data_IF_602314932829
#
_entry.id   IF_602314932829
#
_cell.length_a   1.000
_cell.length_b   1.000
_cell.length_c   1.000
_cell.angle_alpha   90.00
_cell.angle_beta   90.00
_cell.angle_gamma   90.00
#
_symmetry.space_group_name_H-M   'P 1'
#
loop_
_entity.id
_entity.type
_entity.pdbx_description
1 polymer ?
#
# COMPACT_ATOMS: atom_id res chain seq x y z
N UNK A 1 -8.87 30.73 -82.28
CA UNK A 1 -10.81 29.85 -82.30
C UNK A 1 -10.40 29.89 -80.71
N UNK A 2 -11.48 30.51 -79.98
CA UNK A 2 -12.16 29.68 -78.41
C UNK A 2 -10.84 29.66 -77.77
N UNK A 3 -10.94 30.87 -77.11
CA UNK A 3 -11.88 30.83 -75.38
C UNK A 3 -11.98 29.73 -74.38
N UNK A 4 -11.12 30.38 -72.98
CA UNK A 4 -12.19 30.18 -72.02
C UNK A 4 -11.28 30.65 -70.88
N UNK A 5 -11.04 31.55 -70.27
CA UNK A 5 -10.86 32.56 -69.24
C UNK A 5 -11.87 31.88 -67.99
N UNK A 6 -11.18 31.28 -66.99
CA UNK A 6 -12.04 31.68 -65.38
C UNK A 6 -10.89 31.95 -64.55
N UNK A 7 -11.88 33.23 -63.81
CA UNK A 7 -11.13 33.99 -62.63
C UNK A 7 -11.06 32.64 -61.82
N UNK A 8 -9.82 33.49 -60.62
CA UNK A 8 -9.62 32.79 -59.18
C UNK A 8 -10.60 34.16 -58.34
N UNK A 9 -11.55 33.89 -57.48
CA UNK A 9 -11.94 35.27 -57.30
C UNK A 9 -11.78 35.18 -55.91
N UNK A 10 -11.30 35.83 -55.09
CA UNK A 10 -11.13 36.14 -53.46
C UNK A 10 -12.43 36.37 -53.02
N UNK A 11 -12.61 35.04 -51.91
CA UNK A 11 -13.37 35.60 -51.01
C UNK A 11 -13.16 35.48 -49.96
N UNK A 12 -12.63 36.92 -49.39
CA UNK A 12 -12.37 36.87 -47.65
C UNK A 12 -13.80 37.32 -46.65
N UNK A 13 -14.32 36.37 -45.90
CA UNK A 13 -15.23 36.61 -44.98
C UNK A 13 -15.67 35.60 -44.22
N UNK A 14 -15.72 35.05 -43.09
CA UNK A 14 -16.43 33.99 -42.10
C UNK A 14 -15.54 34.02 -41.10
N UNK A 15 -14.61 34.14 -40.10
CA UNK A 15 -14.83 33.94 -38.84
C UNK A 15 -15.64 33.65 -38.07
N UNK A 16 -16.60 32.65 -38.27
CA UNK A 16 -17.39 32.42 -37.08
C UNK A 16 -17.31 31.25 -36.01
N UNK A 17 -16.13 31.20 -34.60
CA UNK A 17 -16.61 30.83 -33.52
C UNK A 17 -17.01 29.27 -33.53
N UNK A 18 -16.61 28.08 -33.61
CA UNK A 18 -16.84 26.82 -33.31
C UNK A 18 -16.42 26.41 -32.33
N UNK A 19 -16.69 27.89 -31.08
CA UNK A 19 -16.67 27.67 -29.54
C UNK A 19 -18.11 26.85 -29.32
N UNK A 20 -19.01 26.17 -29.79
CA UNK A 20 -20.16 25.23 -28.75
C UNK A 20 -19.75 23.98 -28.44
N UNK A 21 -20.27 23.24 -27.37
CA UNK A 21 -20.50 22.25 -27.13
C UNK A 21 -19.17 21.26 -27.04
N UNK A 22 -17.99 21.37 -26.45
CA UNK A 22 -17.99 20.11 -25.68
C UNK A 22 -18.68 20.43 -23.87
N UNK A 23 -19.74 19.60 -24.32
CA UNK A 23 -20.76 19.47 -23.51
C UNK A 23 -20.31 18.66 -22.08
N UNK A 24 -20.08 19.04 -20.72
CA UNK A 24 -19.70 18.77 -19.62
C UNK A 24 -19.86 17.18 -20.25
N UNK A 25 -18.87 16.71 -20.08
CA UNK A 25 -18.71 15.12 -19.81
C UNK A 25 -19.51 15.04 -18.37
N UNK A 26 -20.70 13.48 -18.65
CA UNK A 26 -21.89 13.32 -17.80
C UNK A 26 -21.14 13.23 -16.38
N UNK A 27 -21.49 14.07 -15.58
CA UNK A 27 -20.42 13.07 -14.27
C UNK A 27 -21.52 12.56 -13.57
N UNK A 28 -22.65 11.76 -14.27
CA UNK A 28 -24.16 11.07 -14.00
C UNK A 28 -22.86 9.43 -14.16
N UNK A 29 -22.42 9.63 -15.30
CA UNK A 29 -21.98 8.47 -15.68
C UNK A 29 -21.01 7.40 -14.75
N UNK A 30 -20.57 7.91 -13.47
CA UNK A 30 -20.17 7.58 -12.61
C UNK A 30 -20.97 7.34 -10.55
N UNK A 31 -22.29 7.79 -11.20
CA UNK A 31 -23.06 8.19 -9.77
C UNK A 31 -23.48 6.56 -9.60
N UNK A 32 -23.72 5.89 -10.98
CA UNK A 32 -24.78 5.16 -10.66
C UNK A 32 -24.46 3.56 -10.40
N UNK A 33 -23.14 3.25 -10.37
CA UNK A 33 -22.48 1.89 -9.87
C UNK A 33 -22.79 1.29 -8.81
N UNK A 34 -23.77 0.23 -9.03
CA UNK A 34 -24.23 -0.26 -8.27
C UNK A 34 -23.09 -1.47 -7.65
N UNK A 35 -23.07 -1.98 -6.32
CA UNK A 35 -22.05 -2.84 -6.00
C UNK A 35 -22.72 -3.73 -5.62
N UNK A 36 -23.80 -4.46 -6.32
CA UNK A 36 -24.33 -6.01 -5.77
C UNK A 36 -24.71 -6.98 -6.57
N UNK A 37 -23.81 -7.76 -6.71
CA UNK A 37 -23.35 -8.88 -7.52
C UNK A 37 -23.93 -9.89 -6.51
N UNK A 38 -24.18 -9.52 -5.75
CA UNK A 38 -25.28 -10.55 -5.09
C UNK A 38 -24.97 -11.29 -3.87
N UNK A 39 -23.99 -11.24 -3.49
CA UNK A 39 -23.66 -11.26 -1.75
C UNK A 39 -24.22 -10.17 -0.85
N UNK A 40 -24.40 -9.33 -1.44
CA UNK A 40 -24.98 -8.01 -0.29
C UNK A 40 -23.81 -7.69 0.96
N UNK A 41 -22.51 -7.84 0.23
CA UNK A 41 -21.85 -7.80 2.01
C UNK A 41 -21.25 -6.03 1.72
N UNK A 42 -21.22 -5.16 0.53
CA UNK A 42 -21.55 -3.91 0.44
C UNK A 42 -22.85 -3.36 1.05
N UNK A 43 -24.14 -3.63 0.88
CA UNK A 43 -25.14 -3.08 1.56
C UNK A 43 -25.23 -3.26 3.26
N UNK A 44 -24.72 -4.60 3.10
CA UNK A 44 -24.63 -5.31 4.83
C UNK A 44 -23.87 -3.81 5.79
N UNK A 45 -22.32 -3.69 4.83
CA UNK A 45 -21.14 -2.71 5.41
C UNK A 45 -22.55 -1.15 5.49
N UNK A 46 -23.27 -0.71 4.81
CA UNK A 46 -23.62 0.48 4.85
C UNK A 46 -24.87 1.00 6.05
N UNK A 47 -25.45 -0.42 5.93
CA UNK A 47 -26.40 -0.51 6.80
C UNK A 47 -25.69 -0.47 8.28
N UNK A 48 -25.09 -1.28 8.84
CA UNK A 48 -24.15 -2.38 9.66
C UNK A 48 -22.78 -1.68 10.32
N UNK A 49 -22.61 -1.20 9.00
CA UNK A 49 -20.90 -0.68 9.32
C UNK A 49 -20.06 -1.42 8.81
N UNK A 50 -18.48 -1.22 9.19
CA UNK A 50 -17.52 -2.06 8.77
C UNK A 50 -16.44 -1.85 10.32
N UNK A 51 -15.97 -2.91 10.39
CA UNK A 51 -14.68 -3.12 11.63
C UNK A 51 -13.77 -3.25 10.61
N UNK A 52 -12.64 -2.49 10.87
CA UNK A 52 -11.32 -2.44 10.17
C UNK A 52 -10.18 -3.14 11.36
N UNK A 53 -9.38 -3.84 10.71
CA UNK A 53 -7.96 -4.45 11.43
C UNK A 53 -6.66 -3.51 11.03
N UNK A 54 -6.01 -3.04 11.70
CA UNK A 54 -4.86 -2.53 11.37
C UNK A 54 -3.66 -3.36 12.64
N UNK A 55 -2.68 -2.83 11.90
CA UNK A 55 -1.42 -3.42 13.21
C UNK A 55 -0.83 -1.76 14.02
N UNK A 56 0.22 -2.15 14.44
CA UNK A 56 0.80 -1.02 14.95
C UNK A 56 2.26 -1.10 14.00
N UNK A 57 2.02 -0.20 12.62
CA UNK A 57 2.71 -0.41 12.01
C UNK A 57 3.02 1.11 11.61
N UNK A 58 3.69 2.04 12.04
CA UNK A 58 3.70 3.23 11.57
C UNK A 58 4.92 3.18 10.16
N UNK A 59 5.09 4.18 9.17
CA UNK A 59 4.26 4.95 9.14
C UNK A 59 2.46 4.53 8.47
N UNK A 60 2.26 3.60 7.99
CA UNK A 60 1.45 2.75 7.31
C UNK A 60 -0.28 3.06 8.17
N UNK A 61 0.03 2.51 9.39
CA UNK A 61 -1.33 2.80 9.98
C UNK A 61 -0.57 2.23 12.06
N UNK A 62 -1.09 3.30 12.70
CA UNK A 62 -0.94 3.39 14.11
C UNK A 62 -1.86 4.54 14.87
N UNK A 63 -1.77 3.98 16.13
CA UNK A 63 -2.52 5.10 17.12
C UNK A 63 -1.97 6.48 17.27
N UNK A 64 -2.32 7.36 17.14
CA UNK A 64 -1.51 8.39 17.62
C UNK A 64 -1.37 8.72 19.04
N UNK A 65 -0.42 9.47 19.38
CA UNK A 65 -0.02 8.92 21.20
C UNK A 65 -0.62 10.23 21.60
N UNK A 66 -0.58 11.57 20.59
CA UNK A 66 -1.20 12.99 20.99
C UNK A 66 -2.68 13.28 20.80
N UNK A 67 -3.20 12.49 20.09
CA UNK A 67 -4.70 12.48 20.04
C UNK A 67 -5.18 11.58 20.23
N UNK A 68 -4.85 10.03 20.87
CA UNK A 68 -5.43 8.84 20.57
C UNK A 68 -6.29 8.49 20.18
N UNK A 69 -6.22 8.83 18.81
CA UNK A 69 -6.85 8.30 17.10
C UNK A 69 -6.54 7.45 16.55
N UNK A 70 -6.80 6.60 15.75
CA UNK A 70 -6.38 5.90 14.64
C UNK A 70 -5.54 7.14 13.34
N UNK A 71 -4.29 6.83 13.00
CA UNK A 71 -3.28 7.97 12.15
C UNK A 71 -2.74 6.60 10.88
N UNK A 72 -2.00 7.40 9.77
CA UNK A 72 -1.05 6.30 9.06
C UNK A 72 -1.91 6.41 7.55
N UNK A 73 -0.92 5.84 6.50
CA UNK A 73 -1.05 6.52 5.27
C UNK A 73 -2.19 5.15 4.84
N UNK A 74 -2.39 4.13 5.44
CA UNK A 74 -3.78 3.42 5.49
C UNK A 74 -4.84 4.04 5.95
N UNK A 75 -4.92 4.44 7.48
CA UNK A 75 -5.77 4.45 7.89
C UNK A 75 -6.95 5.75 7.22
N UNK A 76 -5.91 6.82 6.85
CA UNK A 76 -6.40 7.93 5.82
C UNK A 76 -6.63 7.47 5.04
N UNK A 77 -5.83 6.40 3.76
CA UNK A 77 -7.09 6.56 2.54
C UNK A 77 -7.88 5.64 2.81
N UNK A 78 -8.26 5.11 3.94
CA UNK A 78 -9.19 3.89 4.64
C UNK A 78 -10.58 5.32 4.51
N UNK A 79 -10.21 6.03 5.37
CA UNK A 79 -11.27 7.29 5.82
C UNK A 79 -11.55 7.78 4.32
N UNK A 80 -10.69 8.06 3.57
CA UNK A 80 -11.50 8.49 2.16
C UNK A 80 -12.09 7.83 1.30
N UNK A 81 -11.91 6.08 1.13
CA UNK A 81 -12.66 5.14 1.08
C UNK A 81 -14.28 4.91 1.22
N UNK A 82 -13.79 4.97 2.77
CA UNK A 82 -14.99 4.94 3.46
C UNK A 82 -15.91 5.66 3.49
N UNK A 83 -15.80 6.97 3.09
CA UNK A 83 -16.39 8.36 2.81
C UNK A 83 -17.07 8.16 1.56
N UNK A 84 -16.22 8.06 0.41
CA UNK A 84 -16.91 8.14 -0.94
C UNK A 84 -17.72 7.13 -1.41
N UNK A 85 -17.95 5.85 -0.26
CA UNK A 85 -18.74 4.74 -0.32
C UNK A 85 -19.54 4.97 0.63
N UNK A 86 -20.02 6.45 1.02
CA UNK A 86 -20.86 6.73 2.31
C UNK A 86 -21.13 5.63 3.13
N UNK A 87 -20.46 4.85 3.83
CA UNK A 87 -20.14 3.94 5.04
C UNK A 87 -19.95 4.53 6.26
N UNK A 88 -20.60 4.75 6.66
CA UNK A 88 -20.63 6.17 7.77
C UNK A 88 -20.21 5.40 9.46
N UNK A 89 -20.82 4.44 9.05
CA UNK A 89 -20.08 3.41 10.80
C UNK A 89 -18.95 2.79 10.83
N UNK A 90 -17.71 3.44 11.32
CA UNK A 90 -16.36 2.58 10.89
C UNK A 90 -16.22 2.50 12.52
N UNK A 91 -15.51 0.87 12.50
CA UNK A 91 -14.79 0.84 14.06
C UNK A 91 -13.27 0.69 13.52
N UNK A 92 -12.14 0.70 14.32
CA UNK A 92 -10.86 0.02 14.30
C UNK A 92 -10.57 -0.89 15.27
N UNK A 93 -9.90 -1.51 15.09
CA UNK A 93 -9.20 -2.61 15.94
C UNK A 93 -7.57 -2.88 15.59
N UNK A 94 -7.13 -2.84 16.95
CA UNK A 94 -5.42 -3.27 16.49
C UNK A 94 -4.93 -4.57 17.08
N UNK A 95 -4.37 -5.10 16.29
CA UNK A 95 -3.75 -6.35 16.28
C UNK A 95 -2.56 -6.39 16.08
N UNK A 96 -1.82 -7.55 16.77
CA UNK A 96 -0.24 -8.21 16.43
C UNK A 96 -0.95 -8.63 14.88
N UNK A 97 0.28 -8.10 13.81
CA UNK A 97 0.27 -8.28 12.21
C UNK A 97 0.35 -9.58 11.82
N UNK A 98 0.79 -10.40 12.75
CA UNK A 98 0.29 -11.68 12.54
C UNK A 98 -1.46 -12.85 12.88
N UNK A 99 -1.54 -11.63 13.35
CA UNK A 99 -3.03 -12.22 13.51
C UNK A 99 -4.12 -11.42 13.11
N UNK A 100 -3.95 -10.21 12.41
CA UNK A 100 -4.58 -10.17 11.28
C UNK A 100 -5.72 -10.87 10.55
N UNK A 101 -5.15 -11.52 9.97
CA UNK A 101 -5.75 -12.87 8.93
C UNK A 101 -6.78 -13.64 9.47
N UNK A 102 -5.86 -14.32 10.78
CA UNK A 102 -6.72 -15.02 11.79
C UNK A 102 -7.83 -13.73 12.20
N UNK A 103 -7.99 -12.56 12.72
CA UNK A 103 -9.45 -11.99 12.78
C UNK A 103 -10.23 -11.44 12.05
N UNK A 104 -10.08 -11.66 10.88
CA UNK A 104 -10.98 -10.99 9.80
C UNK A 104 -11.63 -12.56 9.13
N UNK A 105 -10.86 -13.82 9.44
CA UNK A 105 -11.42 -15.04 9.00
C UNK A 105 -12.48 -15.64 10.04
N UNK A 106 -12.31 -14.88 11.41
CA UNK A 106 -12.87 -15.04 12.44
C UNK A 106 -14.70 -14.23 12.59
N UNK A 107 -14.16 -13.29 11.43
CA UNK A 107 -15.61 -12.03 11.83
C UNK A 107 -15.48 -11.23 12.52
N UNK A 108 -13.83 -11.06 12.76
CA UNK A 108 -13.83 -9.64 14.14
C UNK A 108 -13.83 -8.90 13.26
N UNK A 109 -13.59 -8.80 12.14
CA UNK A 109 -13.01 -7.73 11.44
C UNK A 109 -13.52 -7.65 9.77
N UNK A 110 -13.71 -6.80 9.14
CA UNK A 110 -14.52 -7.02 7.65
C UNK A 110 -13.69 -6.52 6.48
N UNK A 111 -12.42 -6.14 7.20
CA UNK A 111 -11.34 -5.82 5.79
C UNK A 111 -10.02 -4.98 6.63
N UNK A 112 -8.82 -5.95 6.32
CA UNK A 112 -7.15 -5.76 7.02
C UNK A 112 -6.98 -4.40 5.97
N UNK A 113 -6.49 -3.64 7.00
CA UNK A 113 -6.04 -1.90 6.95
C UNK A 113 -4.55 -2.24 6.91
N UNK A 114 -3.68 -2.71 6.26
CA UNK A 114 -2.14 -2.65 6.43
C UNK A 114 -1.77 -2.92 4.87
N UNK A 115 -2.03 -2.67 4.29
CA UNK A 115 -1.66 -2.91 2.61
C UNK A 115 -0.79 -4.18 2.27
N UNK A 116 -1.23 -5.16 2.57
CA UNK A 116 -0.45 -6.81 2.77
C UNK A 116 0.20 -6.87 1.25
N UNK A 117 1.68 -7.35 1.24
CA UNK A 117 1.82 -8.35 0.04
C UNK A 117 1.03 -9.31 -0.26
N UNK A 118 0.57 -9.07 -1.20
CA UNK A 118 -0.35 -10.86 -1.65
C UNK A 118 0.80 -11.93 -2.20
N UNK A 119 0.45 -13.18 -1.61
CA UNK A 119 1.25 -14.10 -1.72
C UNK A 119 0.09 -15.43 -2.00
N UNK A 120 0.81 -16.57 -2.24
CA UNK A 120 -0.01 -17.85 -2.49
C UNK A 120 -0.86 -18.17 -1.47
N UNK A 121 0.32 -18.40 -0.05
CA UNK A 121 -0.66 -18.44 0.83
C UNK A 121 -2.24 -17.66 1.64
N UNK A 122 -2.20 -16.71 1.10
CA UNK A 122 -2.52 -15.44 1.51
C UNK A 122 -3.84 -15.93 0.53
N UNK A 123 -3.68 -15.86 -0.87
CA UNK A 123 -4.53 -16.19 -1.72
C UNK A 123 -5.51 -17.04 -2.08
N UNK A 124 -5.09 -17.81 -1.09
CA UNK A 124 -6.01 -19.30 -0.74
C UNK A 124 -7.52 -19.12 0.73
N UNK A 125 -7.15 -18.02 1.08
CA UNK A 125 -7.65 -17.99 2.34
C UNK A 125 -8.23 -16.51 2.10
N UNK A 126 -8.07 -15.65 1.46
CA UNK A 126 -8.58 -14.24 1.36
C UNK A 126 -8.64 -13.79 -0.07
N UNK A 127 -9.76 -12.95 0.03
CA UNK A 127 -9.63 -12.14 -1.23
C UNK A 127 -9.02 -10.36 -0.92
N UNK A 128 -8.27 -10.18 -1.77
CA UNK A 128 -7.57 -9.06 -1.96
C UNK A 128 -8.19 -7.96 -2.52
N UNK A 129 -7.81 -6.77 -2.63
CA UNK A 129 -8.59 -5.34 -3.33
C UNK A 129 -7.93 -5.08 -4.34
N UNK A 130 -8.04 -3.90 -5.62
CA UNK A 130 -7.32 -3.53 -6.46
C UNK A 130 -5.98 -3.10 -5.33
N UNK A 131 -4.36 -3.06 -6.06
CA UNK A 131 -3.30 -2.49 -5.41
C UNK A 131 -3.64 -1.01 -4.55
N UNK A 132 -2.86 -0.73 -3.51
CA UNK A 132 -3.30 0.71 -2.87
C UNK A 132 -2.25 1.06 -3.12
N UNK A 133 -0.69 0.69 -2.54
CA UNK A 133 0.35 1.44 -3.42
C UNK A 133 1.36 0.20 -3.41
N UNK A 134 2.90 0.52 -3.64
CA UNK A 134 3.94 -0.58 -3.80
C UNK A 134 4.76 -0.21 -2.53
N UNK A 135 5.09 -1.56 -1.70
CA UNK A 135 6.66 -0.89 -1.21
C UNK A 135 7.61 -2.11 -1.10
N UNK A 136 8.45 -2.17 -0.85
CA UNK A 136 9.29 -3.45 -0.89
C UNK A 136 10.45 -3.42 0.83
N UNK A 137 10.75 -4.68 0.98
CA UNK A 137 11.97 -4.51 1.59
C UNK A 137 13.33 -3.70 1.68
N UNK A 138 13.85 -2.74 2.86
CA UNK A 138 15.32 -2.55 2.59
C UNK A 138 16.01 -3.88 3.80
N UNK A 139 17.28 -3.13 3.85
CA UNK A 139 17.52 -3.86 5.23
C UNK A 139 18.76 -3.01 5.81
N UNK A 140 18.68 -3.07 6.98
CA UNK A 140 18.64 -1.83 8.28
C UNK A 140 20.21 -2.98 9.05
N UNK A 141 21.38 -1.99 9.01
CA UNK A 141 22.55 -2.63 9.97
C UNK A 141 23.15 -2.17 10.67
N UNK A 142 23.76 -1.85 11.48
CA UNK A 142 24.40 -0.88 12.47
C UNK A 142 25.03 -0.58 12.18
N UNK A 143 25.40 0.91 12.55
CA UNK A 143 25.93 2.08 11.85
C UNK A 143 27.09 1.84 12.07
N UNK A 144 28.41 1.53 10.80
CA UNK A 144 29.36 1.60 10.16
C UNK A 144 29.52 -0.32 10.05
N UNK A 145 28.38 -0.73 9.66
CA UNK A 145 28.25 -1.99 8.88
C UNK A 145 28.85 -2.85 9.71
N UNK A 146 29.42 -3.66 10.55
CA UNK A 146 30.16 -4.32 11.30
C UNK A 146 30.51 -5.48 10.74
N UNK A 147 29.13 -6.08 10.34
CA UNK A 147 29.25 -7.27 9.90
C UNK A 147 29.57 -6.99 8.50
N UNK A 148 29.58 -6.20 7.78
CA UNK A 148 29.54 -5.81 6.28
C UNK A 148 28.73 -6.50 5.68
N UNK A 149 27.37 -6.37 5.78
CA UNK A 149 26.57 -6.68 5.39
C UNK A 149 25.80 -5.70 3.87
N UNK A 150 25.59 -6.18 3.08
CA UNK A 150 25.53 -5.50 1.43
C UNK A 150 24.73 -5.64 0.70
N UNK A 151 24.11 -7.40 0.90
CA UNK A 151 22.38 -7.78 0.38
C UNK A 151 22.35 -8.85 1.08
N UNK A 152 21.07 -9.41 0.31
CA UNK A 152 20.72 -10.99 0.61
C UNK A 152 21.54 -11.92 0.69
N UNK A 153 22.32 -11.94 -0.21
CA UNK A 153 23.83 -13.43 -0.22
C UNK A 153 24.38 -13.70 1.11
N UNK A 154 24.51 -11.88 1.46
CA UNK A 154 25.66 -11.57 2.57
C UNK A 154 25.04 -12.30 4.20
N UNK A 155 23.84 -12.83 3.97
CA UNK A 155 22.83 -12.93 5.25
C UNK A 155 23.63 -14.46 5.74
N UNK A 156 24.46 -15.14 5.26
CA UNK A 156 24.80 -16.62 5.53
C UNK A 156 25.87 -16.32 6.84
N UNK A 157 25.59 -17.13 7.79
CA UNK A 157 25.83 -17.31 8.95
C UNK A 157 25.78 -15.80 9.84
N UNK A 158 24.79 -15.07 9.48
CA UNK A 158 24.32 -13.72 10.76
C UNK A 158 22.94 -14.14 11.16
N UNK A 159 22.54 -13.15 12.21
CA UNK A 159 21.66 -13.22 12.77
C UNK A 159 20.76 -12.26 12.21
N UNK A 160 19.87 -12.67 11.92
CA UNK A 160 18.42 -11.68 10.63
C UNK A 160 17.20 -12.11 11.33
N UNK A 161 16.85 -10.56 11.62
CA UNK A 161 15.76 -9.85 12.51
C UNK A 161 14.53 -9.50 11.27
N UNK A 162 13.89 -10.41 11.63
CA UNK A 162 12.44 -9.46 10.62
C UNK A 162 11.02 -9.40 11.57
N UNK A 163 9.73 -8.76 11.77
CA UNK A 163 8.67 -8.91 11.56
C UNK A 163 7.83 -10.18 11.79
N UNK A 164 7.40 -11.18 12.27
CA UNK A 164 6.28 -12.13 12.24
C UNK A 164 5.30 -12.32 11.37
N UNK A 165 5.00 -13.24 10.33
CA UNK A 165 3.98 -13.20 9.51
C UNK A 165 4.37 -12.07 7.67
N UNK A 166 4.91 -11.26 8.14
CA UNK A 166 5.88 -10.86 6.80
C UNK A 166 6.09 -11.13 6.06
N UNK A 167 5.89 -10.35 4.74
CA UNK A 167 6.67 -11.27 3.55
C UNK A 167 8.28 -11.23 3.75
N UNK A 168 8.88 -11.00 4.28
CA UNK A 168 10.52 -10.95 4.80
C UNK A 168 10.66 -12.10 5.59
N UNK A 169 9.61 -12.48 6.52
CA UNK A 169 9.37 -13.74 7.32
C UNK A 169 9.29 -15.00 6.47
N UNK A 170 8.46 -14.85 5.47
CA UNK A 170 8.43 -16.20 4.65
C UNK A 170 9.57 -16.11 3.63
N UNK A 171 10.29 -14.98 3.45
CA UNK A 171 11.52 -15.50 2.35
C UNK A 171 12.46 -15.69 3.16
N UNK A 172 12.54 -15.44 4.66
CA UNK A 172 13.86 -15.79 5.19
C UNK A 172 13.74 -17.40 6.03
N UNK A 173 12.54 -17.56 6.09
CA UNK A 173 12.81 -19.40 6.33
C UNK A 173 12.64 -19.83 5.78
N UNK A 174 13.08 -19.46 4.33
CA UNK A 174 13.57 -20.84 3.11
C UNK A 174 14.99 -20.43 3.15
N UNK A 175 15.94 -19.81 4.13
CA UNK A 175 17.25 -19.92 4.08
C UNK A 175 17.41 -20.79 5.10
N UNK A 176 18.62 -21.48 5.11
CA UNK A 176 19.32 -23.00 5.70
C UNK A 176 20.41 -22.28 6.63
N UNK A 177 21.21 -21.06 6.11
CA UNK A 177 22.25 -20.71 5.85
C UNK A 177 22.76 -19.32 7.38
N UNK A 178 21.24 -19.11 7.66
CA UNK A 178 21.06 -17.86 8.47
C UNK A 178 22.13 -19.11 10.17
N UNK A 179 22.77 -17.84 10.49
CA UNK A 179 23.14 -18.08 12.20
C UNK A 179 21.73 -18.22 12.94
N UNK A 180 20.91 -17.38 12.79
CA UNK A 180 19.47 -17.74 13.87
C UNK A 180 18.37 -16.31 12.93
N UNK A 181 17.35 -17.00 12.79
CA UNK A 181 16.35 -16.27 12.38
C UNK A 181 15.55 -15.67 13.52
N UNK A 182 15.20 -14.61 13.62
CA UNK A 182 14.70 -13.91 15.18
C UNK A 182 13.42 -13.06 14.69
N UNK A 183 12.39 -13.45 15.27
CA UNK A 183 11.43 -12.96 14.59
C UNK A 183 10.80 -12.39 15.81
N UNK A 184 10.18 -10.55 15.25
CA UNK A 184 9.37 -9.76 16.07
C UNK A 184 8.10 -9.92 15.76
N UNK A 185 7.58 -9.20 16.83
CA UNK A 185 6.50 -9.10 17.01
C UNK A 185 5.70 -7.31 16.62
N UNK A 186 6.88 -6.34 16.63
CA UNK A 186 6.73 -4.76 16.27
C UNK A 186 7.92 -4.72 16.01
N UNK A 187 8.36 -3.44 14.92
CA UNK A 187 9.24 -2.92 14.16
C UNK A 187 10.30 -2.25 15.54
N UNK A 188 9.36 -1.64 16.25
CA UNK A 188 10.32 -1.07 17.56
C UNK A 188 11.44 -2.19 18.46
N UNK A 189 10.88 -3.22 18.68
CA UNK A 189 11.43 -4.35 18.92
C UNK A 189 12.78 -5.21 18.20
N UNK A 190 12.63 -5.19 17.00
CA UNK A 190 13.35 -5.10 16.06
C UNK A 190 14.21 -3.93 15.51
N UNK A 191 14.51 -2.98 15.57
CA UNK A 191 15.19 -2.45 15.40
C UNK A 191 16.09 -1.74 16.93
N UNK A 192 14.80 -2.39 17.79
CA UNK A 192 15.88 -1.77 18.99
C UNK A 192 17.09 -3.04 19.29
N UNK A 193 16.75 -4.23 19.35
CA UNK A 193 17.68 -5.75 19.28
C UNK A 193 18.97 -4.96 18.07
N UNK A 194 18.87 -4.40 16.85
CA UNK A 194 19.33 -4.16 15.72
C UNK A 194 20.75 -3.61 16.31
N UNK A 195 20.11 -2.28 17.22
CA UNK A 195 20.74 -0.80 17.78
C UNK A 195 21.76 -1.48 18.54
N UNK A 196 21.17 -2.65 19.44
CA UNK A 196 21.57 -3.00 20.76
C UNK A 196 22.90 -4.68 20.07
N UNK A 197 22.94 -4.61 18.98
CA UNK A 197 23.45 -6.03 18.50
C UNK A 197 23.45 -7.08 18.54
N UNK A 198 22.13 -7.11 19.25
CA UNK A 198 21.38 -8.72 19.02
C UNK A 198 21.05 -9.22 17.54
N UNK A 199 20.88 -8.54 16.50
CA UNK A 199 21.01 -8.99 15.30
C UNK A 199 21.99 -8.13 14.82
N UNK A 200 22.76 -8.84 13.49
CA UNK A 200 23.24 -8.50 12.69
C UNK A 200 22.34 -7.63 11.44
N UNK A 201 21.58 -7.88 10.77
CA UNK A 201 20.66 -7.35 10.04
C UNK A 201 19.06 -7.55 10.38
N UNK A 202 18.71 -5.92 10.15
CA UNK A 202 16.95 -6.20 9.99
C UNK A 202 16.82 -6.21 8.66
N UNK A 203 15.61 -6.91 8.22
CA UNK A 203 15.44 -7.32 6.67
C UNK A 203 13.65 -6.79 6.84
N UNK A 204 13.40 -5.45 6.21
CA UNK A 204 11.50 -5.10 6.61
C UNK A 204 11.45 -3.53 5.58
N UNK A 205 10.50 -3.26 5.38
CA UNK A 205 10.43 -2.55 4.25
C UNK A 205 10.71 -1.20 4.70
N UNK A 206 11.25 -0.78 3.22
CA UNK A 206 12.51 0.43 3.04
C UNK A 206 11.56 1.38 3.94
N UNK A 207 10.59 2.06 3.72
CA UNK A 207 9.74 3.18 4.12
C UNK A 207 9.39 3.12 5.29
N UNK A 208 9.86 2.17 6.13
CA UNK A 208 9.50 2.06 7.81
C UNK A 208 10.71 2.21 7.96
N UNK A 209 12.07 1.57 7.81
CA UNK A 209 13.45 1.68 8.19
C UNK A 209 13.62 3.49 7.89
N UNK A 210 13.58 4.01 6.53
CA UNK A 210 13.59 5.24 6.53
C UNK A 210 13.12 6.44 7.45
N UNK A 211 11.53 6.15 7.48
CA UNK A 211 10.85 6.80 8.34
C UNK A 211 11.64 6.77 10.30
N UNK A 212 12.05 5.39 10.48
CA UNK A 212 12.22 5.46 11.83
C UNK A 212 13.61 6.13 11.74
N UNK A 213 14.42 6.08 10.52
CA UNK A 213 15.79 7.29 10.86
C UNK A 213 15.44 8.41 10.77
N UNK A 214 14.34 8.95 10.32
CA UNK A 214 13.75 10.29 10.21
C UNK A 214 13.42 11.04 11.17
N UNK A 215 12.88 10.07 12.17
CA UNK A 215 12.40 10.34 13.96
C UNK A 215 13.42 10.06 14.65
N UNK A 216 14.72 9.47 14.88
CA UNK A 216 15.25 9.29 15.36
C UNK A 216 17.13 9.24 14.56
N UNK A 217 17.30 10.64 14.30
CA UNK A 217 18.40 10.34 13.77
C UNK A 217 19.89 10.05 14.07
N UNK A 218 19.70 10.20 15.60
CA UNK A 218 20.66 9.37 16.67
C UNK A 218 20.78 8.03 16.79
N UNK A 219 20.07 7.30 16.14
CA UNK A 219 20.06 5.85 16.22
C UNK A 219 21.27 5.24 15.44
N UNK A 220 21.84 4.47 16.36
CA UNK A 220 22.82 3.84 15.72
C UNK A 220 22.87 2.54 14.65
N UNK A 221 21.74 2.66 14.02
CA UNK A 221 21.79 1.85 12.71
C UNK A 221 21.79 2.25 11.47
N UNK A 222 21.81 2.13 10.19
CA UNK A 222 21.57 2.51 8.89
C UNK A 222 21.34 1.81 7.90
N UNK A 223 20.44 2.42 7.29
CA UNK A 223 19.49 1.45 6.01
C UNK A 223 20.97 1.23 4.91
N UNK A 224 20.96 -0.03 4.19
CA UNK A 224 21.73 -0.10 3.35
C UNK A 224 21.08 0.02 1.76
N UNK A 225 22.24 1.63 1.37
CA UNK A 225 21.51 1.97 -0.05
C UNK A 225 21.40 1.28 -0.72
N UNK A 226 22.39 0.12 -1.66
CA UNK A 226 22.92 -0.22 -2.50
C UNK A 226 21.21 -1.66 -2.54
N UNK A 227 21.04 -2.10 -1.86
CA UNK A 227 20.22 -2.96 -1.15
C UNK A 227 18.79 -2.87 -2.21
N UNK A 228 18.51 -3.88 -2.68
CA UNK A 228 17.13 -3.83 -3.30
C UNK A 228 15.85 -5.00 -3.36
N UNK A 229 14.92 -4.67 -2.87
CA UNK A 229 13.88 -6.38 -2.74
C UNK A 229 14.09 -6.75 -3.59
N UNK A 230 14.13 -8.00 -3.36
CA UNK A 230 14.10 -9.42 -3.93
C UNK A 230 12.55 -9.35 -4.84
N UNK A 231 13.06 -10.28 -6.79
CA UNK A 231 11.40 -10.23 -7.47
C UNK A 231 10.44 -10.75 -6.95
N UNK A 232 10.49 -11.47 -5.71
CA UNK A 232 9.09 -12.10 -5.22
C UNK A 232 8.65 -11.01 -4.45
N UNK A 233 8.56 -9.80 -4.52
CA UNK A 233 8.38 -8.68 -3.68
C UNK A 233 8.11 -7.82 -4.61
N UNK A 234 8.02 -7.37 -5.91
CA UNK A 234 7.74 -7.19 -6.46
C UNK A 234 6.30 -6.87 -7.06
N UNK A 235 5.03 -7.80 -6.58
CA UNK A 235 3.72 -7.82 -6.46
C UNK A 235 3.39 -6.27 -5.11
N UNK A 236 2.54 -6.03 -5.80
CA UNK A 236 1.27 -4.87 -4.85
C UNK A 236 0.92 -5.26 -3.49
N UNK A 237 1.13 -4.33 -2.66
CA UNK A 237 0.60 -4.61 -1.56
C UNK A 237 -1.18 -3.92 -1.84
N UNK A 238 -2.07 -4.88 -1.02
CA UNK A 238 -3.50 -4.92 -1.15
C UNK A 238 -4.03 -4.73 0.15
N UNK A 239 -5.39 -4.26 0.46
CA UNK A 239 -6.28 -4.46 1.08
C UNK A 239 -7.08 -6.50 1.39
N UNK A 240 -7.30 -6.61 2.42
CA UNK A 240 -7.82 -7.83 2.16
C UNK A 240 -9.35 -8.23 2.54
N UNK A 241 -9.90 -8.34 2.34
CA UNK A 241 -11.28 -8.72 2.66
C UNK A 241 -11.51 -10.51 2.55
N UNK A 242 -12.44 -11.07 3.28
CA UNK A 242 -13.11 -12.47 3.24
C UNK A 242 -13.80 -12.73 1.83
N UNK A 243 -13.42 -13.68 1.21
CA UNK A 243 -13.34 -14.47 -0.28
C UNK A 243 -14.87 -13.79 -0.74
N UNK A 244 -15.98 -14.18 0.29
CA UNK A 244 -17.52 -14.33 0.16
C UNK A 244 -17.76 -12.54 0.46
N UNK A 245 -16.84 -11.28 0.31
CA UNK A 245 -17.69 -10.62 0.75
C UNK A 245 -16.98 -9.48 -0.63
N UNK A 246 -17.58 -9.86 -1.65
CA UNK A 246 -17.12 -9.70 -3.31
C UNK A 246 -17.62 -8.66 -3.75
N UNK A 247 -19.02 -7.52 -3.19
CA UNK A 247 -19.42 -6.65 -3.56
C UNK A 247 -18.47 -5.69 -2.96
N UNK A 248 -18.13 -5.96 -1.43
CA UNK A 248 -17.51 -4.83 -0.93
C UNK A 248 -15.78 -4.35 -1.27
N UNK A 249 -15.65 -5.93 -1.82
CA UNK A 249 -14.37 -5.85 -2.31
C UNK A 249 -14.10 -4.95 -3.37
N UNK A 250 -15.09 -4.98 -4.32
CA UNK A 250 -15.28 -4.39 -5.92
C UNK A 250 -15.37 -2.94 -5.46
N UNK A 251 -16.38 -2.89 -4.61
CA UNK A 251 -16.61 -1.13 -4.27
C UNK A 251 -15.08 -0.51 -3.73
N UNK A 252 -14.41 -1.18 -2.36
CA UNK A 252 -13.06 -0.59 -2.10
C UNK A 252 -12.68 -0.79 -3.44
N UNK A 253 -12.40 -1.70 -4.19
CA UNK A 253 -11.13 -1.65 -5.65
C UNK A 253 -11.52 -0.41 -6.15
N UNK A 254 -12.43 -0.12 -6.63
CA UNK A 254 -13.14 1.12 -7.66
C UNK A 254 -12.60 2.03 -6.81
N UNK A 255 -13.04 2.68 -5.65
CA UNK A 255 -12.44 3.74 -4.71
C UNK A 255 -10.85 4.24 -4.80
N UNK A 256 -10.47 2.52 -4.41
CA UNK A 256 -9.10 3.36 -4.96
C UNK A 256 -8.18 3.18 -6.29
N UNK A 257 -8.57 2.92 -7.24
CA UNK A 257 -8.95 3.32 -8.26
C UNK A 257 -9.04 4.69 -8.46
N UNK A 258 -10.15 5.48 -8.06
CA UNK A 258 -10.38 6.76 -8.12
C UNK A 258 -10.06 7.65 -7.33
N UNK A 259 -9.51 7.48 -6.12
CA UNK A 259 -8.50 7.99 -4.94
C UNK A 259 -6.74 7.72 -5.76
N UNK A 260 -6.50 6.99 -6.44
CA UNK A 260 -4.91 7.17 -7.26
C UNK A 260 -5.39 8.75 -8.85
N UNK A 261 -6.31 8.03 -9.51
CA UNK A 261 -6.71 8.99 -10.82
C UNK A 261 -6.65 10.12 -10.53
N UNK A 262 -7.73 10.57 -9.38
CA UNK A 262 -7.74 12.03 -8.77
C UNK A 262 -6.46 12.86 -7.73
N UNK A 263 -5.61 12.21 -7.69
CA UNK A 263 -4.08 12.38 -6.85
C UNK A 263 -4.26 12.58 -5.15
N UNK A 264 -5.50 11.95 -4.52
CA UNK A 264 -5.98 11.63 -3.02
C UNK A 264 -4.63 10.76 -2.73
N UNK A 265 -4.88 9.59 -3.35
CA UNK A 265 -4.15 8.62 -2.95
C UNK A 265 -2.38 9.02 -2.78
N UNK A 266 -1.72 9.78 -3.60
CA UNK A 266 -0.42 10.36 -3.87
C UNK A 266 -0.33 11.66 -2.58
N UNK A 267 -0.81 12.44 -2.61
CA UNK A 267 -1.16 13.34 -1.82
C UNK A 267 -1.20 12.51 0.05
N UNK A 268 -2.10 11.84 0.01
CA UNK A 268 -2.02 11.14 1.73
C UNK A 268 -0.57 10.50 1.78
N UNK A 269 0.40 9.19 0.58
CA UNK A 269 0.83 8.60 1.19
C UNK A 269 2.16 9.56 1.42
N UNK A 270 2.70 10.91 0.27
CA UNK A 270 3.65 11.67 0.70
C UNK A 270 3.78 12.35 2.06
N UNK A 271 2.58 11.91 3.00
CA UNK A 271 2.85 13.15 4.18
C UNK A 271 3.45 12.36 4.93
N UNK A 272 3.68 10.54 4.39
CA UNK A 272 4.17 9.43 5.41
C UNK A 272 5.80 8.93 4.85
N UNK A 273 6.02 9.35 4.14
CA UNK A 273 7.36 9.66 3.67
C UNK A 273 7.56 8.76 2.81
N UNK A 274 6.70 8.32 2.04
CA UNK A 274 6.61 7.59 0.71
C UNK A 274 6.47 8.87 -0.54
N UNK A 275 7.23 7.70 -1.55
CA UNK A 275 7.09 9.03 -2.84
C UNK A 275 6.42 7.94 -3.90
N UNK A 276 6.97 8.72 -4.96
CA UNK A 276 6.03 8.55 -6.58
C UNK A 276 6.32 7.34 -6.85
N UNK A 277 7.66 6.82 -6.38
CA UNK A 277 8.21 5.55 -6.31
C UNK A 277 6.63 4.56 -5.94
N UNK A 278 6.18 4.62 -5.32
CA UNK A 278 5.39 3.70 -4.44
C UNK A 278 3.87 3.92 -4.69
N UNK A 279 3.66 5.48 -6.04
CA UNK A 279 2.37 4.71 -6.33
C UNK A 279 2.32 3.66 -8.18
N UNK A 280 3.63 3.65 -8.31
CA UNK A 280 3.22 3.15 -9.75
C UNK A 280 4.50 2.19 -9.61
N UNK A 281 4.36 0.75 -10.19
CA UNK A 281 5.53 -0.34 -10.92
C UNK A 281 6.68 0.14 -11.62
N UNK A 282 7.43 0.46 -11.38
CA UNK A 282 8.75 0.46 -12.38
C UNK A 282 8.93 -1.14 -13.18
N UNK A 283 8.68 -1.01 -14.63
CA UNK A 283 9.01 -2.16 -15.16
C UNK A 283 10.00 -2.59 -14.83
N UNK A 284 10.66 -3.83 -14.30
CA UNK A 284 12.16 -4.80 -14.30
C UNK A 284 12.69 -4.58 -15.40
N UNK A 285 13.49 -3.65 -15.92
CA UNK A 285 14.46 -3.56 -16.79
C UNK A 285 15.04 -5.02 -17.28
N UNK A 286 14.17 -5.80 -17.85
CA UNK A 286 15.03 -6.67 -18.54
C UNK A 286 16.56 -7.10 -18.62
#
# INVERSE_FOLDING_TARGET
>A
MRKATLAFASILMGVATLLSNARAADSSAIGDMRFDGGDGSYARAIRNGITLVIAADPPSSFRDEKTHTFDGADVRIFREITKRLKITKVTWDIVPFDAMIPALLAGRADVIVDNLHENEQRLRVVAFTSPAYWYGSGIAVQRGNPSKIHGWDDFAGHIVGTVRGSINHQLLEGRKDLKELKLYTSNEAEFSDLIAGRIDVAMEDDVKIGQFLKQHPAAAMQMVADYRPLPQEYGYARYALRKGDVDLNNAVSRTLDELRADGTLGSIIRQFGYTDRNLWYFPVKN
#
